data_IF_271782365176
#
_entry.id   IF_271782365176
#
_cell.length_a   1.000
_cell.length_b   1.000
_cell.length_c   1.000
_cell.angle_alpha   90.00
_cell.angle_beta   90.00
_cell.angle_gamma   90.00
#
_symmetry.space_group_name_H-M   'P 1'
#
loop_
_entity.id
_entity.type
_entity.pdbx_description
1 polymer ?
#
# COMPACT_ATOMS: atom_id res chain seq x y z
N UNK A 1 1.00 -12.36 17.00
CA UNK A 1 1.92 -13.17 15.73
C UNK A 1 3.75 -12.43 15.69
N UNK A 2 4.45 -12.90 14.78
CA UNK A 2 5.78 -12.66 14.17
C UNK A 2 5.56 -11.35 13.77
N UNK A 3 5.94 -10.28 13.48
CA UNK A 3 5.83 -8.98 12.39
C UNK A 3 5.51 -9.30 10.92
N UNK A 4 6.51 -10.14 11.04
CA UNK A 4 6.65 -10.29 9.59
C UNK A 4 5.60 -11.32 8.63
N UNK A 5 4.84 -12.05 9.47
CA UNK A 5 3.75 -12.96 9.32
C UNK A 5 2.18 -11.83 9.44
N UNK A 6 1.88 -11.03 10.00
CA UNK A 6 1.15 -9.92 10.13
C UNK A 6 1.85 -9.10 8.96
N UNK A 7 2.12 -9.06 8.41
CA UNK A 7 2.95 -8.01 7.54
C UNK A 7 2.81 -9.10 6.01
N UNK A 8 3.22 -10.39 5.99
CA UNK A 8 2.81 -10.98 4.79
C UNK A 8 1.52 -11.58 4.59
N UNK A 9 1.08 -11.67 5.83
CA UNK A 9 -0.60 -12.11 5.50
C UNK A 9 -1.35 -10.71 4.87
N UNK A 10 -1.42 -9.66 5.73
CA UNK A 10 -1.83 -8.19 4.83
C UNK A 10 -1.98 -7.97 3.45
N UNK A 11 -0.70 -8.25 3.56
CA UNK A 11 0.24 -7.90 2.19
C UNK A 11 -1.31 -8.91 0.88
N UNK A 12 -0.34 -9.99 1.30
CA UNK A 12 -1.29 -11.52 0.85
C UNK A 12 -2.82 -11.40 0.55
N UNK A 13 -3.37 -11.02 1.52
CA UNK A 13 -4.88 -10.96 1.38
C UNK A 13 -5.26 -9.55 0.51
N UNK A 14 -4.66 -8.15 0.74
CA UNK A 14 -4.99 -7.18 0.03
C UNK A 14 -4.52 -7.13 -1.08
N UNK A 15 -3.22 -7.65 -1.36
CA UNK A 15 -2.65 -7.73 -3.05
C UNK A 15 -3.43 -8.78 -3.81
N UNK A 16 -4.00 -10.20 -3.13
CA UNK A 16 -4.62 -10.96 -3.74
C UNK A 16 -6.61 -10.45 -4.16
N UNK A 17 -6.82 -9.73 -2.91
CA UNK A 17 -7.97 -9.59 -3.37
C UNK A 17 -8.52 -8.15 -4.64
N UNK A 18 -7.51 -7.33 -4.54
CA UNK A 18 -7.90 -6.31 -5.54
C UNK A 18 -7.28 -6.79 -6.82
N UNK A 19 -6.66 -8.00 -7.12
CA UNK A 19 -5.80 -8.33 -8.34
C UNK A 19 -6.89 -9.56 -8.95
N UNK A 20 -7.73 -10.31 -8.16
CA UNK A 20 -8.30 -11.07 -8.33
C UNK A 20 -9.80 -10.43 -9.01
N UNK A 21 -10.62 -9.42 -7.75
CA UNK A 21 -11.39 -8.53 -8.63
C UNK A 21 -10.86 -8.01 -9.95
N UNK A 22 -9.83 -7.21 -10.11
CA UNK A 22 -9.30 -6.66 -11.51
C UNK A 22 -9.24 -7.78 -12.82
N UNK A 23 -8.90 -8.95 -12.09
CA UNK A 23 -9.02 -10.33 -13.24
C UNK A 23 -10.63 -10.79 -13.23
N UNK A 24 -11.12 -10.67 -12.42
CA UNK A 24 -12.44 -11.27 -13.01
C UNK A 24 -13.49 -10.48 -13.90
N UNK A 25 -12.78 -9.16 -13.67
CA UNK A 25 -14.00 -8.41 -14.09
C UNK A 25 -13.33 -7.30 -16.17
N UNK A 26 -11.77 -7.29 -15.71
CA UNK A 26 -11.07 -6.78 -16.38
C UNK A 26 -9.98 -7.32 -17.23
N UNK A 27 -9.75 -8.86 -17.35
CA UNK A 27 -9.35 -9.46 -17.80
C UNK A 27 -8.25 -9.09 -19.36
N UNK A 28 -7.01 -9.40 -19.38
CA UNK A 28 -6.64 -9.11 -20.27
C UNK A 28 -5.81 -7.65 -20.36
N UNK A 29 -6.06 -6.74 -18.95
CA UNK A 29 -5.71 -5.66 -19.13
C UNK A 29 -4.62 -5.50 -17.81
N UNK A 30 -3.56 -6.24 -18.58
CA UNK A 30 -2.44 -6.74 -17.52
C UNK A 30 -1.93 -5.18 -17.00
N UNK A 31 -1.94 -3.96 -17.45
CA UNK A 31 -1.14 -2.56 -17.28
C UNK A 31 -2.20 -2.50 -15.96
N UNK A 32 -3.63 -2.50 -15.68
CA UNK A 32 -4.71 -2.12 -14.70
C UNK A 32 -4.01 -3.04 -13.37
N UNK A 33 -3.75 -4.60 -14.16
CA UNK A 33 -3.60 -5.71 -13.03
C UNK A 33 -2.32 -5.57 -11.96
N UNK A 34 -1.34 -4.87 -12.52
CA UNK A 34 -0.27 -4.24 -12.00
C UNK A 34 -0.91 -3.55 -10.97
N UNK A 35 -0.84 -1.63 -11.77
CA UNK A 35 -1.93 -1.19 -10.78
C UNK A 35 -2.44 -0.90 -9.71
N UNK A 36 -3.51 -1.94 -9.80
CA UNK A 36 -4.64 -2.40 -8.57
C UNK A 36 -3.63 -3.31 -7.95
N UNK A 37 -2.97 -4.35 -8.39
CA UNK A 37 -2.21 -5.40 -7.26
C UNK A 37 -1.49 -4.69 -6.54
N UNK A 38 -0.41 -3.54 -6.74
CA UNK A 38 0.16 -3.04 -6.23
C UNK A 38 -0.01 -1.59 -5.41
N UNK A 39 -1.34 -1.60 -5.50
CA UNK A 39 -2.35 -0.56 -4.70
C UNK A 39 -2.62 -1.86 -3.47
N UNK A 40 -3.19 -2.79 -4.19
CA UNK A 40 -3.70 -3.63 -2.89
C UNK A 40 -1.96 -3.99 -2.01
N UNK A 41 -1.25 -4.25 -2.13
CA UNK A 41 0.22 -4.42 -1.75
C UNK A 41 0.17 -3.41 -0.80
N UNK A 42 0.30 -2.13 -1.08
CA UNK A 42 0.48 -0.88 -0.96
C UNK A 42 -0.46 -0.93 0.55
N UNK A 43 -1.52 -0.72 0.38
CA UNK A 43 -3.01 -0.98 1.34
C UNK A 43 -2.37 -2.13 2.33
N UNK A 44 -2.23 -3.17 2.46
CA UNK A 44 -1.66 -4.28 2.89
C UNK A 44 -0.55 -3.97 4.11
N UNK A 45 0.90 -3.66 3.03
CA UNK A 45 1.45 -2.96 4.19
C UNK A 45 0.91 -1.91 5.18
N UNK A 46 0.19 -0.96 4.69
CA UNK A 46 -0.15 -0.08 5.30
C UNK A 46 -1.61 -0.26 6.66
N UNK A 47 -2.42 -1.02 6.02
CA UNK A 47 -2.90 -2.26 7.01
C UNK A 47 -2.28 -3.27 8.40
N UNK A 48 -1.13 -3.50 8.15
CA UNK A 48 -0.86 -4.34 8.90
C UNK A 48 -0.54 -3.70 10.60
N UNK A 49 0.11 -2.46 10.97
CA UNK A 49 -0.41 -2.14 11.94
C UNK A 49 -1.80 -1.75 12.73
N UNK A 50 -2.70 -1.71 11.52
CA UNK A 50 -4.15 -1.14 12.07
C UNK A 50 -4.49 -2.74 12.27
N UNK A 51 -3.91 -3.51 11.95
CA UNK A 51 -4.93 -4.71 11.70
C UNK A 51 -4.04 -5.64 13.54
N UNK A 52 -2.71 -5.15 13.56
CA UNK A 52 -2.46 -6.20 14.73
C UNK A 52 -1.19 -4.57 15.88
N UNK A 53 -1.92 -4.01 16.66
CA UNK A 53 -1.19 -2.94 16.78
C UNK A 53 0.00 -3.01 18.26
N UNK A 54 -0.45 -4.52 18.82
CA UNK A 54 0.62 -5.10 19.90
C UNK A 54 1.79 -5.23 19.18
N UNK A 55 1.95 -5.89 18.12
CA UNK A 55 3.33 -6.12 17.14
C UNK A 55 4.08 -4.96 16.70
N UNK A 56 3.26 -3.45 16.80
CA UNK A 56 3.92 -2.56 16.51
C UNK A 56 4.10 -1.17 17.65
N UNK A 57 5.46 -1.27 17.78
CA UNK A 57 6.23 -0.20 18.65
C UNK A 57 5.74 1.69 18.23
N UNK A 58 5.82 1.51 17.02
CA UNK A 58 5.56 2.98 16.29
C UNK A 58 5.00 2.49 15.29
N UNK A 59 3.83 2.33 15.00
CA UNK A 59 2.99 1.79 13.62
C UNK A 59 3.27 3.56 12.89
N UNK A 60 2.74 4.46 13.29
CA UNK A 60 3.13 5.91 12.64
C UNK A 60 4.55 5.86 11.74
N UNK A 61 5.49 5.39 12.37
CA UNK A 61 6.74 5.54 11.31
C UNK A 61 7.00 4.59 10.52
N UNK A 62 6.26 3.18 10.84
CA UNK A 62 5.92 1.90 9.91
C UNK A 62 5.51 2.90 8.39
N UNK A 63 3.92 3.14 8.76
CA UNK A 63 3.21 3.37 7.70
C UNK A 63 3.85 4.43 6.98
N UNK A 64 4.24 6.14 7.49
CA UNK A 64 4.80 6.63 6.61
C UNK A 64 6.06 6.31 6.02
N UNK A 65 6.81 5.51 6.66
CA UNK A 65 7.94 4.70 5.93
C UNK A 65 7.47 3.94 4.68
N UNK A 66 6.53 3.18 4.38
CA UNK A 66 6.34 2.50 3.50
C UNK A 66 5.29 3.37 2.33
N UNK A 67 4.49 4.11 3.28
CA UNK A 67 4.41 5.52 2.32
C UNK A 67 4.88 6.33 1.27
N UNK A 68 5.60 6.79 2.27
CA UNK A 68 7.13 7.19 1.75
C UNK A 68 7.59 6.50 -0.35
N UNK A 69 7.88 4.86 0.81
CA UNK A 69 8.78 4.02 -0.47
C UNK A 69 7.93 3.86 -1.59
N UNK A 70 6.39 4.03 -1.30
CA UNK A 70 5.34 3.95 -2.69
C UNK A 70 5.09 5.01 -3.33
N UNK A 71 4.88 5.79 -3.00
CA UNK A 71 4.76 7.43 -3.42
C UNK A 71 6.48 7.69 -4.18
N UNK A 72 7.53 7.28 -3.58
CA UNK A 72 8.69 7.79 -4.41
C UNK A 72 8.96 6.55 -5.51
N UNK A 73 8.58 5.24 -5.14
CA UNK A 73 8.57 4.85 -6.52
C UNK A 73 7.94 5.18 -7.21
N UNK A 74 6.45 5.05 -7.30
CA UNK A 74 5.29 5.80 -8.26
C UNK A 74 6.00 7.29 -9.28
N UNK A 75 6.49 7.72 -8.36
CA UNK A 75 6.96 8.98 -8.93
C UNK A 75 8.49 8.82 -9.68
N UNK A 76 9.05 8.22 -9.32
CA UNK A 76 9.94 7.67 -10.63
C UNK A 76 9.47 6.70 -11.76
N UNK A 77 8.73 5.63 -11.11
CA UNK A 77 8.02 4.84 -12.75
C UNK A 77 7.28 6.28 -13.34
N UNK A 78 6.73 7.59 -13.17
CA UNK A 78 6.22 7.98 -13.47
C UNK A 78 6.97 8.54 -15.17
N UNK A 79 8.18 8.47 -15.04
CA UNK A 79 8.94 9.12 -15.97
C UNK A 79 9.56 10.64 -15.66
N UNK A 80 9.02 11.56 -14.66
CA UNK A 80 8.56 13.11 -14.44
C UNK A 80 10.36 12.93 -13.88
N UNK A 81 11.10 12.72 -13.50
CA UNK A 81 12.24 12.76 -13.65
C UNK A 81 12.39 12.66 -11.37
N UNK A 82 13.80 12.96 -10.49
CA UNK A 82 14.05 12.61 -9.71
C UNK A 82 13.14 13.62 -8.30
N UNK A 83 12.73 14.81 -9.12
CA UNK A 83 11.81 16.10 -8.38
C UNK A 83 10.11 15.23 -7.90
N UNK A 84 9.84 14.25 -8.80
CA UNK A 84 8.77 13.51 -9.03
C UNK A 84 8.87 12.17 -8.19
N UNK A 85 9.90 11.60 -7.72
CA UNK A 85 10.30 11.10 -6.66
C UNK A 85 10.09 11.32 -5.82
N UNK A 86 10.70 12.85 -5.44
CA UNK A 86 10.52 13.50 -3.74
C UNK A 86 9.55 13.94 -3.97
N UNK A 87 8.94 14.12 -4.44
CA UNK A 87 6.70 14.54 -3.71
C UNK A 87 6.27 13.69 -3.79
N UNK A 88 6.63 12.49 -4.91
CA UNK A 88 5.85 11.03 -4.77
C UNK A 88 6.05 10.70 -3.17
N UNK A 89 7.11 10.63 -2.53
CA UNK A 89 7.80 10.48 -1.48
C UNK A 89 6.90 11.01 -0.34
N UNK A 90 6.76 12.43 -0.75
CA UNK A 90 5.87 13.07 0.50
C UNK A 90 4.34 12.97 0.52
N UNK A 91 3.73 12.53 -0.22
CA UNK A 91 2.55 12.63 -0.85
C UNK A 91 2.29 11.38 -0.11
N UNK A 92 3.09 10.20 -1.14
CA UNK A 92 2.54 8.89 0.10
C UNK A 92 2.99 8.46 1.55
N UNK A 93 4.07 9.61 1.91
CA UNK A 93 4.39 9.64 3.14
C UNK A 93 3.59 10.28 4.14
N UNK A 94 2.13 11.41 3.67
CA UNK A 94 1.19 11.82 4.15
C UNK A 94 0.13 10.78 4.32
N UNK A 95 -0.07 10.07 3.23
CA UNK A 95 -0.87 8.98 3.14
C UNK A 95 -0.43 8.00 3.80
N UNK A 96 0.36 7.46 4.26
CA UNK A 96 1.17 6.32 4.88
C UNK A 96 0.51 6.95 6.46
N UNK A 97 1.15 7.94 6.76
CA UNK A 97 0.76 8.65 8.30
C UNK A 97 -0.83 8.69 8.72
N UNK A 98 -1.38 8.97 7.49
CA UNK A 98 -2.89 9.27 7.73
C UNK A 98 -3.58 7.74 7.46
N UNK A 99 -3.08 6.56 7.52
CA UNK A 99 -3.39 5.49 7.44
C UNK A 99 -4.70 4.96 8.15
N UNK A 100 -4.32 5.10 9.70
CA UNK A 100 -5.07 5.01 10.51
C UNK A 100 -6.70 5.11 10.80
N UNK A 101 -6.59 6.45 9.76
CA UNK A 101 -7.50 7.19 9.53
C UNK A 101 -8.44 6.54 8.33
N UNK A 102 -7.82 6.66 7.50
CA UNK A 102 -8.96 6.40 6.05
C UNK A 102 -8.78 4.42 5.62
N UNK A 103 -7.95 3.97 6.36
CA UNK A 103 -7.69 2.69 5.79
C UNK A 103 -8.95 2.02 6.33
N UNK A 104 -9.70 2.27 7.75
CA UNK A 104 -11.20 2.17 7.71
C UNK A 104 -12.51 1.95 6.87
N UNK A 105 -12.03 2.70 5.89
CA UNK A 105 -12.85 2.99 5.13
C UNK A 105 -12.62 2.70 3.71
N UNK A 106 -11.57 2.14 3.34
CA UNK A 106 -11.23 1.21 2.08
C UNK A 106 -12.44 0.50 1.64
N UNK A 107 -13.12 0.78 0.76
CA UNK A 107 -14.39 -0.45 0.56
C UNK A 107 -12.95 -2.06 0.04
N UNK A 108 -13.46 -2.84 0.55
CA UNK A 108 -13.11 -3.83 0.42
C UNK A 108 -14.19 -4.27 -0.50
N UNK A 109 -13.04 -4.48 -1.94
CA UNK A 109 -13.90 -5.45 -3.13
C UNK A 109 -14.87 -6.51 -3.03
#
# INVERSE_FOLDING_TARGET
MPKLRVVAFSVLFFGVAFSAVSLVFYFGDWQRLALVGSAGVFVGLVAAPTIEPKAFKHAWAYELLFGALAGAILGLVSGAGPQAAGLGALLGGVLGYLAPYWIKHVPIP
#
